data_IF_160838080690
#
_entry.id   IF_160838080690
#
_cell.length_a   1.000
_cell.length_b   1.000
_cell.length_c   1.000
_cell.angle_alpha   90.00
_cell.angle_beta   90.00
_cell.angle_gamma   90.00
#
_symmetry.space_group_name_H-M   'P 1'
#
loop_
_entity.id
_entity.type
_entity.pdbx_description
1 polymer ?
#
# COMPACT_ATOMS: atom_id res chain seq x y z
N UNK A 1 4.53 -1.28 -20.49
CA UNK A 1 4.31 -0.98 -19.34
C UNK A 1 3.24 -1.09 -18.50
N UNK A 2 3.49 -1.85 -17.14
CA UNK A 2 2.65 -2.78 -16.48
C UNK A 2 1.58 -1.43 -15.26
N UNK A 3 0.66 -1.12 -15.78
CA UNK A 3 -0.04 -0.28 -14.81
C UNK A 3 0.02 -1.10 -13.75
N UNK A 4 0.00 -0.50 -12.43
CA UNK A 4 -0.10 -1.27 -11.06
C UNK A 4 -1.36 -0.64 -10.81
N UNK A 5 -2.97 -1.09 -11.12
CA UNK A 5 -3.49 -0.84 -10.58
C UNK A 5 -4.18 -1.20 -9.14
N UNK A 6 -3.79 0.25 -8.13
CA UNK A 6 -4.12 -0.44 -6.87
C UNK A 6 -5.46 -0.58 -6.17
N UNK A 7 -6.50 -1.03 -5.29
CA UNK A 7 -7.30 -1.15 -4.96
C UNK A 7 -7.66 0.67 -4.55
N UNK A 8 -8.89 0.61 -4.58
CA UNK A 8 -9.47 1.83 -4.27
C UNK A 8 -8.83 1.91 -2.63
N UNK A 9 -8.81 1.24 -1.51
CA UNK A 9 -8.66 0.90 -0.35
C UNK A 9 -7.14 1.26 -0.21
N UNK A 10 -6.17 0.90 -0.93
CA UNK A 10 -4.95 0.87 -1.35
C UNK A 10 -4.47 2.75 -1.29
N UNK A 11 -5.13 2.91 -2.22
CA UNK A 11 -4.81 4.55 -2.69
C UNK A 11 -5.28 5.47 -1.62
N UNK A 12 -6.51 5.24 -0.77
CA UNK A 12 -7.30 6.06 0.37
C UNK A 12 -5.77 6.10 1.39
N UNK A 13 -5.73 4.82 1.73
CA UNK A 13 -4.76 5.08 2.87
C UNK A 13 -3.16 5.49 2.29
N UNK A 14 -2.89 5.33 1.11
CA UNK A 14 -1.71 6.34 1.17
C UNK A 14 -1.74 7.35 0.86
N UNK A 15 -3.48 8.10 0.96
CA UNK A 15 -3.44 9.46 0.80
C UNK A 15 -4.13 9.82 2.43
N UNK A 16 -4.26 8.74 2.98
CA UNK A 16 -4.32 9.64 4.50
C UNK A 16 -3.12 9.63 5.27
N UNK A 17 -1.68 8.71 5.08
CA UNK A 17 -0.62 8.57 5.61
C UNK A 17 0.22 10.15 5.12
N UNK A 18 -0.13 10.73 3.67
CA UNK A 18 0.71 11.51 3.12
C UNK A 18 -0.17 12.67 3.30
N UNK A 19 -1.33 12.89 4.04
CA UNK A 19 -2.19 13.98 4.64
C UNK A 19 -1.29 13.94 5.80
N UNK A 20 -1.25 13.13 6.96
CA UNK A 20 -0.68 12.99 8.17
C UNK A 20 0.38 13.50 7.98
N UNK A 21 1.65 13.28 7.64
CA UNK A 21 2.70 13.91 7.01
C UNK A 21 3.26 14.98 6.91
N UNK A 22 1.82 15.80 5.67
CA UNK A 22 1.69 16.76 5.38
C UNK A 22 1.18 17.66 6.75
N UNK A 23 0.58 16.89 7.91
CA UNK A 23 0.18 17.61 9.29
C UNK A 23 -1.13 18.19 9.16
N UNK A 24 -1.85 18.17 7.96
CA UNK A 24 -3.17 18.00 7.50
C UNK A 24 -4.27 16.81 8.23
N UNK A 25 -3.83 16.35 8.23
CA UNK A 25 -4.55 15.08 8.92
C UNK A 25 -4.13 14.31 10.06
N UNK A 26 -4.95 14.78 11.42
CA UNK A 26 -4.50 13.88 12.81
C UNK A 26 -4.76 12.28 12.39
N UNK A 27 -4.02 11.37 13.08
CA UNK A 27 -4.27 10.07 13.55
C UNK A 27 -5.55 9.46 13.71
N UNK A 28 -6.32 9.77 14.45
CA UNK A 28 -7.49 9.79 14.90
C UNK A 28 -8.62 10.15 13.75
N UNK A 29 -8.31 11.24 13.01
CA UNK A 29 -9.43 11.25 11.92
C UNK A 29 -9.10 10.45 11.05
N UNK A 30 -7.63 9.48 10.50
CA UNK A 30 -7.52 8.88 9.75
C UNK A 30 -7.94 7.53 9.72
N UNK A 31 -8.00 7.14 11.30
CA UNK A 31 -8.49 6.18 11.79
C UNK A 31 -10.10 6.17 11.60
N UNK A 32 -11.02 6.88 11.87
CA UNK A 32 -12.12 6.89 11.31
C UNK A 32 -12.59 7.37 9.78
N UNK A 33 -11.61 7.62 9.03
CA UNK A 33 -11.72 7.90 7.68
C UNK A 33 -11.50 6.64 7.04
N UNK A 34 -10.78 5.85 6.97
CA UNK A 34 -10.25 4.30 6.52
C UNK A 34 -10.78 3.38 7.63
N UNK A 35 -11.42 3.53 8.77
CA UNK A 35 -12.47 2.85 9.07
C UNK A 35 -11.73 1.37 10.24
N UNK A 36 -10.46 2.08 10.66
CA UNK A 36 -9.31 1.37 11.21
C UNK A 36 -9.12 2.05 12.72
N UNK A 37 -8.54 0.82 13.10
CA UNK A 37 -7.65 1.28 14.49
C UNK A 37 -6.56 2.19 14.76
N UNK A 38 -6.48 3.57 15.33
CA UNK A 38 -5.34 4.35 15.57
C UNK A 38 -3.87 3.74 15.27
N UNK A 39 -3.53 1.77 16.16
CA UNK A 39 -2.68 1.34 16.20
C UNK A 39 -1.91 1.07 14.55
N UNK A 40 -3.24 0.66 14.16
CA UNK A 40 -3.12 0.40 12.16
C UNK A 40 -2.78 1.54 11.79
N UNK A 41 -3.24 2.87 12.17
CA UNK A 41 -2.64 3.83 11.26
C UNK A 41 -1.14 4.15 12.10
N UNK A 42 -0.86 3.84 12.97
CA UNK A 42 0.57 3.75 13.45
C UNK A 42 1.23 2.85 12.39
N UNK A 43 1.21 1.47 12.53
CA UNK A 43 1.91 0.73 11.67
C UNK A 43 1.49 1.23 10.29
N UNK A 44 0.93 1.32 9.54
CA UNK A 44 0.75 2.06 8.19
C UNK A 44 2.07 3.22 8.10
N UNK A 45 1.86 4.37 9.41
CA UNK A 45 3.05 5.63 9.03
C UNK A 45 4.12 4.33 9.36
N UNK A 46 4.63 3.54 10.26
CA UNK A 46 5.83 3.20 10.35
C UNK A 46 6.30 2.25 8.66
N UNK A 47 5.13 1.63 8.16
CA UNK A 47 5.65 1.10 7.03
C UNK A 47 6.45 1.69 6.09
N UNK A 48 5.15 2.91 5.80
CA UNK A 48 5.72 4.31 4.60
C UNK A 48 6.93 4.78 4.77
N UNK A 49 7.42 5.01 6.38
CA UNK A 49 8.98 5.64 6.48
C UNK A 49 10.16 4.68 6.68
N UNK A 50 9.82 3.12 6.65
CA UNK A 50 10.96 2.07 6.15
C UNK A 50 10.81 2.08 4.79
N UNK A 51 9.98 2.51 4.01
CA UNK A 51 10.42 1.91 2.73
C UNK A 51 9.59 2.76 1.48
N UNK A 52 8.97 3.78 1.91
CA UNK A 52 8.12 4.58 1.03
C UNK A 52 6.64 3.90 0.67
N UNK A 53 6.09 4.98 -0.40
CA UNK A 53 5.30 4.26 -0.82
C UNK A 53 5.03 2.38 -1.36
N UNK A 54 6.53 2.15 -1.78
CA UNK A 54 6.96 0.72 -2.31
C UNK A 54 6.43 -0.51 -1.15
N UNK A 55 6.86 0.08 0.12
CA UNK A 55 7.10 -0.72 1.08
C UNK A 55 5.64 -1.41 1.35
N UNK A 56 4.75 -0.47 1.27
CA UNK A 56 3.25 -0.86 1.61
C UNK A 56 2.23 -1.87 0.68
N UNK A 57 2.78 -2.10 -0.43
CA UNK A 57 1.77 -2.78 -1.43
C UNK A 57 2.15 -4.36 -1.03
N UNK A 58 0.91 -5.33 -1.02
CA UNK A 58 1.55 -6.48 -1.02
C UNK A 58 2.14 -6.49 -2.73
N UNK A 59 3.23 -6.82 -2.87
CA UNK A 59 4.03 -7.14 -4.27
C UNK A 59 3.06 -7.54 -5.05
N UNK A 60 2.10 -7.45 -5.96
CA UNK A 60 1.21 -8.42 -6.79
C UNK A 60 2.23 -8.78 -7.51
N UNK A 61 2.77 -10.00 -6.97
CA UNK A 61 3.65 -11.00 -7.67
C UNK A 61 2.45 -10.64 -9.36
N UNK A 62 3.36 -10.37 -10.82
CA UNK A 62 3.10 -11.08 -12.05
C UNK A 62 2.62 -12.50 -11.53
N UNK A 63 1.46 -12.99 -12.05
CA UNK A 63 1.06 -14.76 -11.82
C UNK A 63 2.24 -15.24 -12.40
N UNK A 64 3.39 -16.00 -11.36
CA UNK A 64 4.76 -16.49 -12.35
C UNK A 64 4.04 -17.14 -13.80
N UNK A 65 4.63 -16.62 -14.37
CA UNK A 65 4.47 -17.02 -16.14
C UNK A 65 5.25 -18.62 -15.81
N UNK A 66 4.56 -19.58 -15.96
CA UNK A 66 5.20 -20.72 -15.50
C UNK A 66 6.49 -20.60 -16.80
N UNK A 67 7.43 -20.59 -16.78
CA UNK A 67 8.78 -21.20 -17.72
C UNK A 67 9.14 -21.93 -17.86
N UNK A 68 8.17 -23.19 -17.62
CA UNK A 68 8.62 -24.64 -17.55
C UNK A 68 8.15 -25.61 -18.70
N UNK A 69 7.72 -24.62 -19.81
CA UNK A 69 7.14 -25.04 -21.28
C UNK A 69 7.66 -24.94 -22.26
N UNK A 70 9.12 -24.41 -22.57
CA UNK A 70 10.05 -24.37 -23.23
C UNK A 70 11.19 -25.10 -23.27
N UNK A 71 11.42 -26.57 -23.07
CA UNK A 71 12.14 -27.18 -23.28
C UNK A 71 12.06 -28.63 -23.63
N UNK A 72 11.07 -28.78 -24.77
CA UNK A 72 10.95 -29.97 -25.93
C UNK A 72 10.97 -29.64 -27.12
N UNK A 73 11.67 -29.30 -28.29
CA UNK A 73 11.76 -29.61 -29.64
C UNK A 73 13.26 -29.31 -29.87
#
# INVERSE_FOLDING_TARGET
MSLITMSQKELSRLEAIQKIRAHRLSVVQAAELLNISRSQVHRLLQAYDRGGANAWFPKKRPPSADISTLRQS
#
